data_IF_078222273788
#
_entry.id   IF_078222273788
#
_cell.length_a   1.000
_cell.length_b   1.000
_cell.length_c   1.000
_cell.angle_alpha   90.00
_cell.angle_beta   90.00
_cell.angle_gamma   90.00
#
_symmetry.space_group_name_H-M   'P 1'
#
loop_
_entity.id
_entity.type
_entity.pdbx_description
1 polymer ?
#
# COMPACT_ATOMS: atom_id res chain seq x y z
N UNK A 1 13.49 43.86 -17.63
CA UNK A 1 12.77 44.45 -15.94
C UNK A 1 13.17 42.80 -15.13
N UNK A 2 12.88 42.24 -15.60
CA UNK A 2 13.14 40.91 -14.49
C UNK A 2 14.78 40.47 -14.07
N UNK A 3 15.62 40.81 -14.86
CA UNK A 3 17.18 40.42 -15.06
C UNK A 3 17.39 41.20 -13.51
N UNK A 4 17.16 42.44 -13.04
CA UNK A 4 17.39 42.77 -11.62
C UNK A 4 16.61 42.00 -10.10
N UNK A 5 15.74 41.28 -11.03
CA UNK A 5 15.01 40.50 -9.54
C UNK A 5 16.33 39.30 -9.30
N UNK A 6 16.81 38.20 -10.04
CA UNK A 6 17.60 37.94 -10.24
C UNK A 6 18.75 38.15 -9.40
N UNK A 7 19.04 39.16 -9.80
CA UNK A 7 20.61 39.75 -9.07
C UNK A 7 20.39 40.20 -7.70
N UNK A 8 19.24 40.29 -7.18
CA UNK A 8 18.83 40.99 -5.61
C UNK A 8 18.40 39.97 -4.57
N UNK A 9 18.20 38.88 -5.24
CA UNK A 9 17.63 37.70 -4.70
C UNK A 9 17.65 37.52 -3.36
N UNK A 10 19.21 37.74 -2.41
CA UNK A 10 19.14 37.79 -1.83
C UNK A 10 19.31 38.83 -1.05
N UNK A 11 19.11 40.10 -1.07
CA UNK A 11 18.77 41.65 -1.05
C UNK A 11 17.19 41.18 -0.35
N UNK A 12 16.58 41.13 -1.35
CA UNK A 12 14.83 41.03 -1.34
C UNK A 12 14.95 39.89 -0.07
N UNK A 13 15.25 38.88 0.14
CA UNK A 13 15.11 37.69 1.25
C UNK A 13 15.63 37.90 2.65
N UNK A 14 16.49 39.17 2.37
CA UNK A 14 17.12 39.68 3.95
C UNK A 14 15.93 40.92 4.43
N UNK A 15 15.68 41.30 3.22
CA UNK A 15 14.32 42.29 4.01
C UNK A 15 12.95 41.57 4.30
N UNK A 16 12.56 40.87 3.27
CA UNK A 16 11.33 39.98 4.03
C UNK A 16 10.66 38.87 3.15
N UNK A 17 11.35 38.00 4.26
CA UNK A 17 11.93 36.51 3.51
C UNK A 17 9.98 35.69 2.92
N UNK A 18 9.05 36.30 3.57
CA UNK A 18 7.98 35.53 3.51
C UNK A 18 7.31 36.42 2.62
N UNK A 19 7.02 37.46 2.28
CA UNK A 19 6.91 38.53 0.79
C UNK A 19 8.00 38.04 -0.46
N UNK A 20 9.20 37.82 0.09
CA UNK A 20 10.49 37.66 -1.09
C UNK A 20 10.00 35.98 -1.49
N UNK A 21 9.65 34.95 -0.58
CA UNK A 21 9.35 33.66 -1.06
C UNK A 21 7.78 33.82 -1.36
N UNK A 22 6.84 34.09 -1.51
CA UNK A 22 5.61 34.87 -1.71
C UNK A 22 5.86 35.18 -3.55
N UNK A 23 6.42 36.14 -3.50
CA UNK A 23 6.50 36.22 -4.54
C UNK A 23 7.00 35.84 -5.84
N UNK A 24 8.05 34.80 -5.57
CA UNK A 24 8.88 34.01 -6.27
C UNK A 24 8.78 32.75 -6.39
N UNK A 25 7.75 32.54 -5.64
CA UNK A 25 6.75 30.73 -6.10
C UNK A 25 5.82 31.39 -6.81
N UNK A 26 4.71 32.09 -6.60
CA UNK A 26 3.43 32.61 -6.74
C UNK A 26 3.33 33.85 -7.63
N UNK A 27 4.72 34.28 -8.22
CA UNK A 27 4.64 35.73 -8.84
C UNK A 27 4.80 35.04 -10.48
N UNK A 28 4.13 35.98 -11.45
CA UNK A 28 3.99 35.94 -12.96
C UNK A 28 5.83 35.27 -13.54
N UNK A 29 7.08 35.63 -12.48
CA UNK A 29 8.36 35.41 -12.96
C UNK A 29 8.24 34.22 -12.44
N UNK A 30 8.40 33.22 -13.39
CA UNK A 30 8.52 32.08 -13.64
C UNK A 30 10.17 31.80 -13.73
N UNK A 31 10.92 31.81 -12.69
CA UNK A 31 12.16 32.22 -12.30
C UNK A 31 12.49 31.02 -11.89
N UNK A 32 13.36 30.32 -12.84
CA UNK A 32 13.85 28.99 -12.73
C UNK A 32 14.30 28.79 -11.40
N UNK A 33 13.97 27.75 -10.86
CA UNK A 33 14.69 27.54 -9.50
C UNK A 33 15.79 27.07 -8.93
N UNK A 34 16.52 26.83 -10.40
CA UNK A 34 17.75 26.15 -10.71
C UNK A 34 19.12 28.25 -10.14
N UNK A 35 18.47 28.87 -10.08
CA UNK A 35 19.16 30.16 -10.28
C UNK A 35 18.77 30.62 -8.84
N UNK A 36 17.86 30.15 -8.14
CA UNK A 36 17.66 30.82 -7.25
C UNK A 36 18.42 29.40 -6.35
N UNK A 37 18.72 28.48 -6.07
CA UNK A 37 19.49 27.62 -5.68
C UNK A 37 20.99 28.06 -5.77
N UNK A 38 21.29 28.17 -6.80
CA UNK A 38 22.70 28.58 -6.79
C UNK A 38 23.55 29.83 -6.19
N UNK A 39 21.68 30.38 -5.84
CA UNK A 39 22.44 32.19 -4.99
C UNK A 39 22.32 32.16 -3.71
N UNK A 40 21.31 30.54 -3.58
CA UNK A 40 21.28 30.20 -1.92
C UNK A 40 22.00 29.37 -1.26
N UNK A 41 22.98 28.80 -2.36
CA UNK A 41 23.79 27.71 -1.73
C UNK A 41 24.51 28.19 -0.77
N UNK A 42 24.46 29.43 -0.52
CA UNK A 42 25.72 29.82 0.73
C UNK A 42 24.48 29.99 2.36
N UNK A 43 23.62 29.96 2.52
CA UNK A 43 22.09 30.22 2.94
C UNK A 43 21.39 29.20 2.91
N UNK A 44 21.84 28.54 3.59
CA UNK A 44 21.09 27.07 3.88
C UNK A 44 19.83 27.26 4.70
N UNK A 45 19.22 28.50 5.38
CA UNK A 45 18.23 28.55 5.72
C UNK A 45 16.91 29.75 5.16
N UNK A 46 17.82 30.05 4.65
CA UNK A 46 16.79 30.80 3.41
C UNK A 46 16.57 29.98 2.58
N UNK A 47 17.21 28.60 1.98
CA UNK A 47 16.89 28.29 0.69
C UNK A 47 16.02 26.78 1.66
N UNK A 48 15.90 26.60 2.84
CA UNK A 48 15.20 25.91 3.23
C UNK A 48 13.56 26.53 3.43
N UNK A 49 13.25 27.62 3.51
CA UNK A 49 12.18 28.43 3.47
C UNK A 49 11.13 28.53 2.25
N UNK A 50 12.45 28.96 1.65
CA UNK A 50 11.95 28.73 -0.17
C UNK A 50 11.40 27.55 -0.63
N UNK A 51 12.33 26.27 -0.51
CA UNK A 51 11.74 25.08 -1.11
C UNK A 51 10.66 24.18 -0.04
N UNK A 52 10.16 24.75 1.10
CA UNK A 52 9.41 24.55 1.61
C UNK A 52 7.77 25.02 1.22
N UNK A 53 7.68 26.40 0.80
CA UNK A 53 6.73 27.33 0.22
C UNK A 53 6.70 26.53 -1.31
N UNK A 54 7.93 26.72 -2.08
CA UNK A 54 7.81 25.54 -3.88
C UNK A 54 7.41 24.36 -3.44
N UNK A 55 7.57 23.52 -2.48
CA UNK A 55 6.94 22.24 -2.45
C UNK A 55 5.41 21.61 -2.18
N UNK A 56 4.92 23.01 -1.57
CA UNK A 56 2.91 23.17 -1.63
C UNK A 56 2.83 23.24 -2.81
N UNK A 57 3.50 24.89 -3.74
CA UNK A 57 3.20 24.75 -4.95
C UNK A 57 3.19 23.43 -6.16
N UNK A 58 4.64 23.33 -6.00
CA UNK A 58 4.95 22.48 -7.38
C UNK A 58 5.67 21.23 -6.45
N UNK A 59 4.48 19.76 -6.46
CA UNK A 59 5.05 18.69 -6.49
C UNK A 59 5.86 17.79 -7.46
N UNK A 60 6.49 18.19 -7.83
CA UNK A 60 7.34 17.66 -9.33
C UNK A 60 8.92 17.13 -8.74
N UNK A 61 8.96 17.14 -7.15
CA UNK A 61 9.75 15.76 -6.67
C UNK A 61 11.00 16.02 -6.49
N UNK A 62 11.76 17.08 -7.55
CA UNK A 62 13.28 17.26 -7.96
C UNK A 62 14.24 17.77 -6.81
N UNK A 63 13.40 18.65 -5.85
CA UNK A 63 14.08 18.85 -4.88
C UNK A 63 13.73 18.38 -3.62
N UNK A 64 12.73 17.39 -3.61
CA UNK A 64 12.65 16.70 -1.89
C UNK A 64 13.93 15.85 -1.47
N UNK A 65 14.66 15.47 -2.19
CA UNK A 65 15.95 14.99 -1.26
C UNK A 65 17.20 15.37 -0.94
N UNK A 66 17.44 17.08 -1.25
CA UNK A 66 17.67 18.46 -0.55
C UNK A 66 16.78 18.76 0.66
N UNK A 67 15.86 18.88 0.41
CA UNK A 67 14.56 19.42 1.21
C UNK A 67 14.56 18.59 2.65
N UNK A 68 14.89 16.92 2.87
CA UNK A 68 15.07 16.25 3.43
C UNK A 68 16.40 16.60 4.59
N UNK A 69 17.45 16.95 3.70
CA UNK A 69 18.89 17.07 4.48
C UNK A 69 18.75 18.45 5.19
N UNK A 70 17.72 19.53 4.72
CA UNK A 70 17.38 21.13 4.82
C UNK A 70 16.43 20.57 5.97
N UNK A 71 15.27 19.80 6.30
CA UNK A 71 15.04 19.82 7.03
C UNK A 71 15.30 18.69 8.40
N UNK A 72 16.27 18.02 8.51
CA UNK A 72 17.44 17.42 9.26
C UNK A 72 17.77 18.31 9.88
N UNK A 73 17.90 20.00 9.27
CA UNK A 73 19.14 20.18 10.10
C UNK A 73 18.13 21.84 10.72
N UNK A 74 17.23 22.75 10.60
CA UNK A 74 16.48 23.24 10.63
C UNK A 74 15.26 22.86 11.50
N UNK A 75 14.24 21.89 11.22
CA UNK A 75 13.07 21.40 11.37
C UNK A 75 12.86 20.40 11.66
N UNK A 76 12.90 19.34 12.37
CA UNK A 76 12.57 17.91 12.81
C UNK A 76 11.43 17.55 13.25
N UNK A 77 10.60 18.32 13.50
CA UNK A 77 9.35 18.42 13.76
C UNK A 77 8.47 18.62 12.38
N UNK A 78 9.09 19.15 11.58
CA UNK A 78 8.28 19.15 10.33
C UNK A 78 8.34 18.08 9.47
N UNK A 79 9.49 17.48 9.03
CA UNK A 79 10.30 16.37 8.67
C UNK A 79 9.27 14.86 8.78
N UNK A 80 8.69 14.58 10.00
CA UNK A 80 8.08 13.63 9.84
C UNK A 80 6.76 13.84 8.92
N UNK A 81 6.18 15.26 8.92
CA UNK A 81 4.92 15.10 8.20
C UNK A 81 5.21 15.33 6.70
N UNK A 82 6.42 15.77 6.27
CA UNK A 82 6.88 16.20 4.98
C UNK A 82 7.16 14.48 4.15
N UNK A 83 7.55 13.66 5.01
CA UNK A 83 8.02 12.11 4.69
C UNK A 83 6.54 11.67 4.73
N UNK A 84 5.15 11.93 5.24
CA UNK A 84 4.21 11.14 4.82
C UNK A 84 3.34 11.71 3.88
N UNK A 85 3.59 13.01 3.46
CA UNK A 85 2.78 14.08 2.59
C UNK A 85 3.88 13.65 1.02
N UNK A 86 4.91 13.08 0.83
CA UNK A 86 5.96 13.42 -0.47
C UNK A 86 6.26 11.52 -0.40
N UNK A 87 6.25 11.38 -1.84
CA UNK A 87 6.75 10.10 -2.38
C UNK A 87 7.65 10.16 -3.16
N UNK A 88 8.65 11.23 -3.27
CA UNK A 88 9.54 11.84 -4.42
C UNK A 88 11.04 11.34 -4.01
N UNK A 89 11.17 11.50 -2.75
CA UNK A 89 12.62 11.39 -1.97
C UNK A 89 13.04 10.49 -2.68
N UNK A 90 14.41 10.17 -2.63
CA UNK A 90 15.07 9.41 -2.47
C UNK A 90 15.15 8.74 -0.95
N UNK A 91 14.44 7.82 -0.99
CA UNK A 91 13.96 6.85 0.43
C UNK A 91 15.59 6.69 1.53
N UNK A 92 16.72 5.97 1.10
CA UNK A 92 18.13 6.13 1.33
C UNK A 92 19.03 7.07 1.90
N UNK A 93 18.72 8.33 0.83
CA UNK A 93 19.63 8.99 1.38
C UNK A 93 18.83 10.09 2.48
N UNK A 94 17.77 9.77 2.22
CA UNK A 94 16.84 10.06 3.55
C UNK A 94 17.07 9.30 5.48
N UNK A 95 16.79 8.05 5.04
CA UNK A 95 17.21 7.09 5.81
C UNK A 95 18.95 7.52 6.65
N UNK A 96 19.89 7.81 5.29
CA UNK A 96 21.50 7.77 5.98
C UNK A 96 21.34 9.21 7.11
N UNK A 97 20.45 9.92 6.68
CA UNK A 97 20.68 11.48 7.47
C UNK A 97 20.27 11.41 8.42
N UNK A 98 18.97 10.26 8.46
CA UNK A 98 18.20 10.02 9.66
C UNK A 98 19.35 9.06 10.73
N UNK A 99 19.91 8.01 10.23
CA UNK A 99 20.76 7.40 10.78
C UNK A 99 21.89 8.27 11.67
N UNK A 100 22.61 9.16 10.99
CA UNK A 100 23.70 9.98 11.26
C UNK A 100 22.81 11.04 12.28
N UNK A 101 22.14 11.18 12.62
CA UNK A 101 21.56 12.29 13.52
C UNK A 101 20.48 11.67 14.55
N UNK A 102 20.35 10.09 14.49
CA UNK A 102 19.82 9.51 15.73
C UNK A 102 18.57 9.79 15.82
N UNK A 103 17.19 9.78 14.63
CA UNK A 103 16.09 10.29 14.08
C UNK A 103 15.30 9.16 14.28
N UNK A 104 15.06 8.32 15.16
CA UNK A 104 14.63 7.13 15.28
C UNK A 104 12.83 6.72 14.73
N UNK A 105 12.12 8.31 15.48
CA UNK A 105 10.95 8.24 14.36
C UNK A 105 10.22 7.99 13.06
N UNK A 106 11.96 8.82 12.85
CA UNK A 106 11.60 8.94 10.89
C UNK A 106 12.31 7.61 10.52
N UNK A 107 13.63 7.15 11.28
CA UNK A 107 14.11 6.01 11.08
C UNK A 107 13.17 5.06 10.73
N UNK A 108 12.31 4.33 11.68
CA UNK A 108 11.01 3.57 11.26
C UNK A 108 10.13 3.51 10.67
N UNK A 109 9.47 5.22 10.40
CA UNK A 109 8.69 5.85 9.18
C UNK A 109 9.28 5.13 7.94
N UNK A 110 10.73 5.31 7.43
CA UNK A 110 11.34 5.50 6.59
C UNK A 110 11.76 4.01 6.41
N UNK A 111 12.06 2.90 7.39
CA UNK A 111 12.19 1.91 7.18
C UNK A 111 11.08 0.67 6.66
N UNK A 112 9.72 1.10 7.76
CA UNK A 112 8.56 0.38 7.24
C UNK A 112 8.25 0.72 5.80
N UNK A 113 8.74 1.88 5.23
CA UNK A 113 8.15 2.03 3.69
C UNK A 113 9.30 1.16 2.22
N UNK A 114 10.23 1.28 3.28
CA UNK A 114 11.61 0.66 2.41
C UNK A 114 11.27 -1.14 2.60
N UNK A 115 10.30 -1.66 3.06
CA UNK A 115 9.48 -3.07 4.00
C UNK A 115 10.97 -3.98 4.46
N UNK A 116 11.95 -2.63 5.17
CA UNK A 116 12.67 -3.80 6.29
C UNK A 116 12.32 -3.26 7.47
N UNK A 117 11.44 -4.13 7.97
CA UNK A 117 10.62 -4.21 9.24
C UNK A 117 10.48 -4.43 10.46
N UNK A 118 11.83 -5.43 10.20
CA UNK A 118 12.82 -6.53 11.20
C UNK A 118 13.61 -4.84 11.94
N UNK A 119 14.74 -4.84 11.11
CA UNK A 119 15.62 -3.41 11.64
C UNK A 119 14.56 -2.23 12.19
N UNK A 120 13.28 -2.15 11.89
CA UNK A 120 12.95 -0.88 12.21
C UNK A 120 11.98 -1.73 13.88
N UNK A 121 11.65 -2.50 13.85
CA UNK A 121 11.38 -3.40 15.24
C UNK A 121 12.21 -3.09 16.30
N UNK A 122 13.67 -3.12 15.39
CA UNK A 122 14.45 -3.95 16.71
C UNK A 122 14.98 -2.23 16.86
N UNK A 123 14.87 -0.97 16.48
CA UNK A 123 15.01 0.55 16.58
C UNK A 123 13.94 0.64 17.86
N UNK A 124 12.33 0.42 17.53
CA UNK A 124 11.64 1.09 18.02
C UNK A 124 11.58 -0.09 19.96
N UNK A 125 12.15 -0.96 19.77
CA UNK A 125 12.34 -1.94 20.84
C UNK A 125 13.30 -1.27 21.84
N UNK A 126 14.61 -1.05 20.91
CA UNK A 126 15.76 -0.93 21.40
C UNK A 126 16.14 0.79 22.09
N UNK A 127 15.89 1.71 21.34
CA UNK A 127 15.79 2.68 20.87
C UNK A 127 14.87 3.51 21.70
N UNK A 128 13.62 3.62 20.99
CA UNK A 128 12.54 4.19 21.32
C UNK A 128 12.28 3.79 22.85
N UNK A 129 12.07 2.47 22.96
CA UNK A 129 11.71 1.59 24.53
C UNK A 129 10.15 1.46 23.97
N UNK A 130 9.73 2.14 22.89
CA UNK A 130 8.21 2.09 22.83
C UNK A 130 7.44 0.74 22.65
N UNK A 131 6.98 0.18 23.27
CA UNK A 131 6.20 -1.31 23.29
C UNK A 131 4.80 -1.26 22.47
N UNK A 132 4.29 -0.28 22.83
CA UNK A 132 2.71 0.46 22.63
C UNK A 132 3.00 1.01 20.88
N UNK A 133 3.87 1.53 20.71
CA UNK A 133 4.67 1.77 19.56
C UNK A 133 5.11 0.15 18.20
N UNK A 134 5.26 -0.51 19.11
CA UNK A 134 6.13 -1.89 18.36
C UNK A 134 4.74 -2.71 18.28
N UNK A 135 3.55 -3.08 19.12
CA UNK A 135 2.95 -3.63 18.90
C UNK A 135 1.51 -2.88 18.04
N UNK A 136 2.10 -1.63 17.61
CA UNK A 136 0.79 -1.32 16.90
C UNK A 136 1.89 -1.57 15.06
N UNK A 137 3.07 -1.51 15.49
CA UNK A 137 3.66 -1.68 13.83
C UNK A 137 3.70 -3.34 13.69
N UNK A 138 3.69 -4.05 14.17
CA UNK A 138 3.63 -5.44 14.01
C UNK A 138 2.09 -5.64 13.61
N UNK A 139 0.92 -4.84 14.07
CA UNK A 139 -0.43 -5.33 13.75
C UNK A 139 -0.67 -4.50 12.58
N UNK A 140 -0.61 -3.52 12.04
CA UNK A 140 0.02 -2.81 10.44
C UNK A 140 0.20 -3.76 9.13
N UNK A 141 1.75 -4.33 10.24
CA UNK A 141 2.27 -5.05 8.91
C UNK A 141 1.28 -6.76 9.32
N UNK A 142 0.87 -6.66 9.46
CA UNK A 142 0.65 -8.62 10.27
C UNK A 142 1.38 -9.49 9.76
N UNK A 143 2.52 -9.46 10.17
CA UNK A 143 3.78 -10.71 10.19
C UNK A 143 4.05 -11.50 11.50
N UNK A 144 3.94 -12.68 11.06
CA UNK A 144 4.16 -13.77 12.16
C UNK A 144 5.99 -13.47 12.86
N UNK A 145 6.84 -13.31 12.10
CA UNK A 145 8.09 -13.13 12.42
C UNK A 145 8.56 -12.11 13.11
N UNK A 146 7.67 -11.29 12.65
CA UNK A 146 7.67 -9.50 13.65
C UNK A 146 7.33 -10.03 15.11
N UNK A 147 6.04 -10.47 15.14
CA UNK A 147 5.54 -10.77 16.44
C UNK A 147 6.31 -11.77 17.28
N UNK A 148 7.46 -12.62 16.38
CA UNK A 148 8.03 -13.71 16.73
C UNK A 148 9.35 -12.86 17.89
N UNK A 149 10.08 -12.17 16.69
CA UNK A 149 11.17 -11.27 17.51
C UNK A 149 10.21 -10.10 18.70
N UNK A 150 9.74 -9.34 18.52
CA UNK A 150 8.92 -8.75 19.74
C UNK A 150 8.73 -9.82 20.47
N UNK A 151 7.72 -10.54 20.76
CA UNK A 151 7.99 -11.53 21.88
C UNK A 151 9.56 -11.81 22.57
N UNK A 152 10.47 -12.69 21.96
CA UNK A 152 11.96 -12.59 22.25
C UNK A 152 12.52 -11.23 22.80
N UNK A 153 12.03 -10.37 22.30
CA UNK A 153 12.74 -9.27 23.04
C UNK A 153 12.57 -8.71 24.41
N UNK A 154 11.19 -9.22 24.11
CA UNK A 154 10.40 -8.46 25.64
C UNK A 154 10.12 -9.85 26.55
N UNK A 155 10.21 -10.86 26.40
CA UNK A 155 10.36 -11.96 27.78
C UNK A 155 11.39 -11.60 28.70
N UNK A 156 12.55 -10.65 28.69
CA UNK A 156 13.32 -10.07 29.55
C UNK A 156 12.55 -9.27 30.87
N UNK A 157 11.03 -8.32 29.93
CA UNK A 157 10.92 -7.66 30.90
C UNK A 157 9.07 -7.78 31.20
N UNK A 158 8.64 -8.03 32.55
CA UNK A 158 7.31 -8.78 33.04
C UNK A 158 6.53 -7.76 32.56
N UNK A 159 6.65 -5.74 33.28
CA UNK A 159 5.60 -4.93 32.30
C UNK A 159 4.89 -5.15 30.93
N UNK A 160 6.00 -5.50 30.11
CA UNK A 160 5.84 -5.81 28.39
C UNK A 160 4.90 -6.79 28.25
N UNK A 161 5.50 -8.18 28.97
CA UNK A 161 4.66 -9.70 28.95
C UNK A 161 3.49 -9.25 28.71
N UNK A 162 2.87 -8.46 30.27
CA UNK A 162 1.71 -8.47 30.78
C UNK A 162 0.98 -7.13 29.71
N UNK A 163 1.29 -6.48 29.12
CA UNK A 163 1.02 -5.83 27.97
C UNK A 163 0.37 -6.42 26.61
N UNK A 164 1.34 -7.12 26.88
CA UNK A 164 1.22 -7.90 24.70
C UNK A 164 0.54 -9.18 25.49
N UNK A 165 0.19 -9.74 26.66
CA UNK A 165 -0.73 -11.05 26.58
C UNK A 165 -2.15 -10.19 26.68
N UNK A 166 -2.19 -9.16 27.07
CA UNK A 166 -4.03 -8.25 26.32
C UNK A 166 -4.26 -7.56 25.21
N UNK A 167 -2.91 -7.35 24.44
CA UNK A 167 -3.72 -6.64 23.39
C UNK A 167 -3.34 -8.35 22.10
N UNK A 168 -2.03 -9.51 22.48
CA UNK A 168 -2.36 -10.24 20.88
C UNK A 168 -3.00 -11.26 20.60
N UNK A 169 -3.93 -11.13 21.55
CA UNK A 169 -5.64 -12.32 21.35
C UNK A 169 -6.10 -12.29 20.04
N UNK A 170 -6.04 -11.09 18.84
CA UNK A 170 -6.50 -11.51 17.71
C UNK A 170 -5.65 -10.88 17.10
N UNK A 171 -4.22 -11.75 17.05
CA UNK A 171 -3.17 -11.20 15.90
C UNK A 171 -2.35 -12.73 15.67
N UNK A 172 -2.20 -13.12 16.78
CA UNK A 172 -1.39 -14.31 16.68
C UNK A 172 -1.55 -15.50 17.82
N UNK A 173 -1.21 -17.04 17.40
CA UNK A 173 -1.57 -17.90 18.63
C UNK A 173 -1.18 -17.73 20.10
N UNK A 174 -1.87 -18.01 20.84
CA UNK A 174 -1.14 -17.49 22.12
C UNK A 174 -0.38 -18.59 22.43
N UNK A 175 -0.33 -19.79 21.81
CA UNK A 175 0.82 -20.47 21.92
C UNK A 175 2.46 -20.20 21.83
N UNK A 176 2.24 -18.64 21.10
CA UNK A 176 3.86 -18.85 21.21
C UNK A 176 3.82 -17.66 21.91
N UNK A 177 3.33 -17.55 22.62
CA UNK A 177 3.53 -16.01 23.93
C UNK A 177 3.69 -16.94 24.93
N UNK A 178 2.94 -18.11 25.65
CA UNK A 178 2.77 -18.95 26.14
C UNK A 178 4.23 -19.46 26.14
N UNK A 179 4.58 -20.34 25.50
CA UNK A 179 6.09 -21.30 25.15
C UNK A 179 7.10 -20.45 25.55
N UNK A 180 7.38 -18.85 25.27
CA UNK A 180 8.55 -18.45 25.65
C UNK A 180 8.31 -17.24 26.85
N UNK A 181 7.57 -17.60 27.83
CA UNK A 181 7.43 -17.19 28.89
C UNK A 181 8.37 -18.01 29.29
N UNK A 182 9.68 -17.53 30.64
CA UNK A 182 10.27 -18.01 31.45
C UNK A 182 9.51 -18.38 32.79
N UNK A 183 10.25 -19.85 33.38
CA UNK A 183 9.61 -20.42 34.27
C UNK A 183 10.26 -18.80 35.85
N UNK A 184 9.33 -18.44 36.26
CA UNK A 184 9.44 -17.66 37.57
C UNK A 184 9.12 -16.54 37.00
N UNK A 185 8.95 -16.05 36.16
CA UNK A 185 8.35 -14.19 36.18
C UNK A 185 7.12 -14.07 36.90
N UNK A 186 7.30 -12.95 37.86
CA UNK A 186 6.28 -12.55 38.42
C UNK A 186 5.14 -11.34 37.50
N UNK A 187 4.30 -12.22 37.02
CA UNK A 187 3.43 -11.13 36.23
C UNK A 187 2.49 -10.94 36.83
N UNK A 188 2.27 -9.45 37.04
CA UNK A 188 0.70 -9.09 37.62
C UNK A 188 -0.27 -9.33 36.52
N UNK A 189 -1.33 -9.47 37.76
CA UNK A 189 -2.52 -10.33 36.83
C UNK A 189 -2.78 -11.12 35.66
N UNK A 190 -1.70 -11.90 35.79
CA UNK A 190 -1.14 -12.81 34.80
C UNK A 190 -2.65 -13.89 34.70
N UNK A 191 -3.49 -13.87 35.47
CA UNK A 191 -4.78 -15.19 35.20
C UNK A 191 -5.95 -14.15 34.24
N UNK A 192 -5.94 -12.90 35.15
CA UNK A 192 -7.05 -12.07 34.28
C UNK A 192 -7.22 -11.73 32.92
N UNK A 193 -5.27 -11.63 32.37
CA UNK A 193 -4.68 -11.38 31.32
C UNK A 193 -5.08 -12.37 30.41
N UNK A 194 -4.87 -13.36 30.93
CA UNK A 194 -4.84 -14.97 30.13
C UNK A 194 -6.38 -15.48 29.80
N UNK A 195 -7.13 -14.91 30.36
CA UNK A 195 -8.54 -15.47 30.67
C UNK A 195 -9.01 -14.39 29.58
N UNK A 196 -8.71 -13.01 29.43
CA UNK A 196 -9.15 -12.26 28.50
C UNK A 196 -8.54 -12.78 26.98
N UNK A 197 -7.35 -12.99 26.95
CA UNK A 197 -7.05 -13.55 25.87
C UNK A 197 -7.52 -14.41 25.38
N UNK A 198 -7.22 -15.61 26.07
CA UNK A 198 -8.02 -16.86 25.75
C UNK A 198 -9.65 -16.65 25.46
N UNK A 199 -10.52 -15.52 25.84
CA UNK A 199 -12.01 -15.18 25.53
C UNK A 199 -11.84 -14.90 24.14
N UNK A 200 -10.51 -13.66 23.79
CA UNK A 200 -10.78 -12.61 22.84
C UNK A 200 -9.97 -13.93 21.19
N UNK A 201 -9.43 -14.79 21.61
CA UNK A 201 -9.13 -16.10 20.53
C UNK A 201 -9.77 -16.76 20.44
N UNK A 202 -10.44 -17.10 21.37
CA UNK A 202 -11.89 -18.22 20.89
C UNK A 202 -12.72 -17.44 20.31
N UNK A 203 -13.29 -16.32 20.32
CA UNK A 203 -13.90 -15.52 19.73
C UNK A 203 -13.45 -14.91 17.98
N UNK A 204 -12.74 -14.84 17.85
CA UNK A 204 -11.45 -14.75 16.77
C UNK A 204 -11.72 -16.56 16.01
N UNK A 205 -11.73 -17.37 16.58
CA UNK A 205 -11.47 -18.52 16.18
C UNK A 205 -13.37 -18.88 15.47
N UNK A 206 -13.83 -18.94 16.27
CA UNK A 206 -15.44 -19.21 15.98
C UNK A 206 -16.05 -17.87 15.42
N UNK A 207 -15.10 -16.66 14.98
CA UNK A 207 -15.77 -15.59 13.51
C UNK A 207 -15.08 -16.78 12.60
N UNK A 208 -13.69 -16.54 12.98
CA UNK A 208 -13.41 -17.73 11.17
C UNK A 208 -13.73 -18.59 11.20
N UNK A 209 -14.17 -19.82 11.49
CA UNK A 209 -15.14 -20.98 11.13
C UNK A 209 -16.44 -20.97 10.88
N UNK A 210 -16.71 -19.66 10.98
CA UNK A 210 -17.97 -18.85 10.72
C UNK A 210 -18.20 -18.48 9.37
N UNK A 211 -17.20 -17.83 9.35
CA UNK A 211 -16.82 -17.37 8.01
C UNK A 211 -16.37 -18.04 6.50
N UNK A 212 -15.36 -19.08 7.20
CA UNK A 212 -15.01 -20.61 6.82
C UNK A 212 -16.25 -21.37 5.91
N UNK A 213 -17.32 -21.59 6.81
CA UNK A 213 -18.25 -22.12 6.90
C UNK A 213 -19.05 -21.56 5.61
N UNK A 214 -19.82 -20.33 5.74
CA UNK A 214 -20.10 -19.35 4.65
C UNK A 214 -19.88 -19.23 3.32
N UNK A 215 -18.24 -19.00 3.50
CA UNK A 215 -17.49 -18.94 1.99
C UNK A 215 -17.21 -20.42 1.25
N UNK A 216 -17.21 -21.73 1.81
CA UNK A 216 -17.43 -22.97 1.49
C UNK A 216 -18.66 -22.85 0.55
N UNK A 217 -19.69 -22.94 1.45
CA UNK A 217 -21.21 -22.72 1.01
C UNK A 217 -21.05 -22.18 0.13
N UNK A 218 -21.21 -20.43 -0.30
CA UNK A 218 -21.00 -19.90 -1.29
C UNK A 218 -19.89 -20.07 -2.09
N UNK A 219 -19.18 -21.23 -2.42
CA UNK A 219 -18.24 -21.66 -3.67
C UNK A 219 -19.20 -22.69 -4.00
N UNK A 220 -19.37 -23.83 -3.29
CA UNK A 220 -20.30 -24.85 -3.79
C UNK A 220 -21.97 -24.29 -4.57
N UNK A 221 -22.53 -23.35 -3.49
CA UNK A 221 -23.60 -22.59 -4.52
C UNK A 221 -23.56 -21.77 -5.96
N UNK A 222 -22.30 -21.34 -6.22
CA UNK A 222 -21.84 -20.64 -6.89
C UNK A 222 -21.44 -21.96 -7.93
N UNK A 223 -20.43 -23.04 -7.90
CA UNK A 223 -19.86 -24.18 -8.46
C UNK A 223 -20.76 -25.06 -9.05
N UNK A 224 -22.69 -25.37 -8.32
CA UNK A 224 -23.36 -25.98 -8.51
C UNK A 224 -24.27 -25.22 -9.78
N UNK A 225 -24.45 -23.59 -9.38
CA UNK A 225 -25.21 -22.80 -10.46
C UNK A 225 -24.60 -22.31 -11.72
N UNK A 226 -23.08 -22.92 -11.86
CA UNK A 226 -22.08 -22.62 -12.58
C UNK A 226 -22.10 -24.21 -13.58
N UNK A 227 -21.96 -25.03 -13.01
CA UNK A 227 -22.53 -26.78 -13.73
C UNK A 227 -23.60 -26.56 -14.68
N UNK A 228 -24.55 -26.04 -13.54
CA UNK A 228 -26.42 -26.17 -14.36
C UNK A 228 -26.06 -24.85 -15.35
N UNK A 229 -25.69 -23.91 -15.45
CA UNK A 229 -25.33 -23.08 -16.58
C UNK A 229 -24.18 -23.56 -17.81
N UNK A 230 -24.14 -24.25 -17.38
CA UNK A 230 -22.76 -24.81 -18.39
C UNK A 230 -23.77 -25.98 -19.25
N UNK A 231 -24.28 -27.21 -18.45
CA UNK A 231 -25.44 -27.94 -19.04
C UNK A 231 -26.19 -27.41 -19.23
N UNK A 232 -27.30 -26.61 -18.71
CA UNK A 232 -27.97 -26.02 -20.28
C UNK A 232 -27.91 -25.79 -21.39
N UNK A 233 -29.07 -26.51 -22.12
CA UNK A 233 -28.94 -26.01 -23.49
C UNK A 233 -29.30 -24.95 -23.82
N UNK A 234 -28.30 -24.20 -24.93
CA UNK A 234 -29.42 -23.02 -25.43
C UNK A 234 -30.41 -23.41 -26.60
N UNK A 235 -31.09 -22.39 -26.38
CA UNK A 235 -32.70 -22.51 -27.62
C UNK A 235 -31.97 -21.04 -28.76
N UNK A 236 -31.86 -22.13 -29.51
CA UNK A 236 -31.83 -21.12 -31.23
C UNK A 236 -32.86 -21.16 -32.05
N UNK A 237 -33.03 -19.63 -32.61
CA UNK A 237 -34.69 -19.49 -32.91
C UNK A 237 -33.78 -18.78 -34.77
N UNK A 238 -34.84 -18.63 -35.48
CA UNK A 238 -34.63 -18.15 -36.82
C UNK A 238 -34.04 -16.74 -36.72
N UNK A 239 -33.96 -16.09 -35.38
CA UNK A 239 -33.33 -14.56 -35.29
C UNK A 239 -31.92 -15.25 -35.01
N UNK A 240 -31.31 -15.79 -35.22
CA UNK A 240 -30.21 -16.10 -34.75
C UNK A 240 -28.83 -15.76 -36.03
N UNK A 241 -28.09 -14.66 -35.97
CA UNK A 241 -27.32 -14.54 -37.26
C UNK A 241 -25.80 -14.78 -36.74
N UNK A 242 -24.95 -15.35 -37.86
CA UNK A 242 -23.88 -15.62 -37.78
C UNK A 242 -22.89 -14.65 -37.57
N UNK A 243 -22.08 -14.16 -36.08
CA UNK A 243 -21.41 -13.07 -36.00
C UNK A 243 -20.23 -13.00 -37.01
N UNK A 244 -20.28 -13.64 -38.12
CA UNK A 244 -19.07 -13.65 -39.12
C UNK A 244 -19.30 -12.90 -40.08
N UNK A 245 -20.55 -13.53 -40.65
CA UNK A 245 -21.14 -14.00 -42.24
C UNK A 245 -22.46 -13.05 -42.20
N UNK A 246 -23.32 -12.77 -40.93
CA UNK A 246 -24.69 -12.51 -40.60
C UNK A 246 -25.54 -13.16 -40.80
N UNK A 247 -25.16 -14.10 -41.83
CA UNK A 247 -26.03 -15.30 -42.36
C UNK A 247 -27.07 -15.88 -41.64
N UNK A 248 -28.17 -16.74 -41.85
CA UNK A 248 -29.16 -17.07 -41.22
C UNK A 248 -28.18 -18.43 -40.58
N UNK A 249 -28.79 -18.76 -39.14
CA UNK A 249 -28.08 -19.62 -38.65
C UNK A 249 -28.44 -21.22 -38.67
N UNK A 250 -30.11 -20.98 -38.70
CA UNK A 250 -30.92 -22.10 -39.30
C UNK A 250 -31.39 -21.63 -40.26
N UNK A 251 -30.91 -22.86 -41.34
CA UNK A 251 -31.13 -23.12 -42.36
C UNK A 251 -32.33 -24.34 -42.75
N UNK A 252 -33.20 -23.73 -43.26
CA UNK A 252 -34.52 -25.17 -43.84
C UNK A 252 -34.31 -25.74 -44.76
N UNK A 253 -33.38 -25.49 -46.00
CA UNK A 253 -32.93 -26.58 -46.39
C UNK A 253 -31.73 -27.62 -46.63
N UNK A 254 -31.76 -28.76 -46.23
CA UNK A 254 -30.80 -29.63 -45.59
C UNK A 254 -29.28 -29.91 -46.49
N UNK A 255 -29.23 -29.60 -47.74
CA UNK A 255 -28.32 -29.39 -48.95
C UNK A 255 -27.35 -28.48 -48.16
N UNK A 256 -27.88 -27.26 -47.75
CA UNK A 256 -27.00 -26.19 -47.15
C UNK A 256 -26.59 -26.36 -46.15
N UNK A 257 -26.74 -27.56 -45.10
CA UNK A 257 -26.46 -27.46 -43.39
C UNK A 257 -24.98 -27.38 -43.16
N UNK A 258 -24.61 -26.51 -42.76
CA UNK A 258 -23.50 -26.62 -41.79
C UNK A 258 -23.31 -26.88 -40.21
N UNK A 259 -22.37 -27.42 -39.82
CA UNK A 259 -21.88 -27.54 -38.33
C UNK A 259 -22.38 -25.89 -37.38
N UNK A 260 -22.64 -26.34 -36.47
CA UNK A 260 -22.81 -24.88 -35.86
C UNK A 260 -22.58 -24.73 -34.32
N UNK A 261 -21.90 -23.61 -34.32
CA UNK A 261 -21.41 -23.68 -32.87
C UNK A 261 -21.68 -22.75 -32.12
N UNK A 262 -22.47 -22.40 -30.87
CA UNK A 262 -23.12 -21.29 -30.22
C UNK A 262 -22.52 -21.68 -28.80
N UNK A 263 -21.84 -20.36 -27.99
CA UNK A 263 -21.20 -19.68 -27.12
C UNK A 263 -22.28 -19.32 -25.98
N UNK A 264 -22.19 -19.91 -25.13
CA UNK A 264 -22.62 -19.53 -24.00
C UNK A 264 -23.01 -17.62 -23.59
N UNK A 265 -22.69 -17.13 -24.38
CA UNK A 265 -23.30 -16.03 -24.71
C UNK A 265 -23.59 -15.21 -25.48
N UNK A 266 -24.12 -16.29 -25.87
CA UNK A 266 -24.93 -15.97 -26.90
C UNK A 266 -24.58 -15.95 -28.49
N UNK A 267 -23.50 -16.14 -28.45
CA UNK A 267 -22.52 -15.30 -30.22
C UNK A 267 -22.78 -17.05 -31.18
N UNK A 268 -23.16 -16.94 -32.19
CA UNK A 268 -23.34 -18.12 -32.83
C UNK A 268 -22.97 -18.15 -34.25
N UNK A 269 -22.23 -19.23 -34.64
CA UNK A 269 -21.12 -19.11 -35.42
C UNK A 269 -21.61 -20.75 -36.86
N UNK A 270 -21.23 -20.40 -37.71
CA UNK A 270 -20.78 -21.24 -38.99
C UNK A 270 -19.60 -22.37 -38.49
N UNK A 271 -19.17 -23.79 -38.25
CA UNK A 271 -17.89 -23.84 -38.37
C UNK A 271 -17.18 -23.35 -39.56
N UNK A 272 -17.63 -23.53 -40.27
CA UNK A 272 -16.72 -23.05 -41.47
C UNK A 272 -16.44 -21.41 -41.73
N UNK A 273 -17.15 -20.37 -40.49
CA UNK A 273 -16.95 -19.08 -40.38
C UNK A 273 -16.28 -19.02 -39.36
N UNK A 274 -15.76 -19.79 -38.39
CA UNK A 274 -14.32 -19.90 -37.54
C UNK A 274 -13.15 -19.89 -38.02
N UNK A 275 -12.18 -19.68 -37.40
CA UNK A 275 -10.35 -19.35 -37.82
C UNK A 275 -10.34 -20.66 -37.45
N UNK A 276 -9.49 -21.50 -38.67
CA UNK A 276 -8.58 -22.68 -38.50
C UNK A 276 -7.86 -22.45 -36.79
N UNK A 277 -8.25 -23.40 -35.96
CA UNK A 277 -7.05 -23.22 -34.86
C UNK A 277 -7.36 -22.43 -33.61
N UNK A 278 -8.48 -22.00 -33.65
CA UNK A 278 -9.37 -21.60 -32.25
C UNK A 278 -9.79 -22.78 -31.82
N UNK A 279 -9.18 -22.87 -30.25
CA UNK A 279 -9.36 -23.40 -29.27
C UNK A 279 -11.36 -23.29 -28.90
N UNK A 280 -11.93 -24.04 -29.74
CA UNK A 280 -13.73 -23.71 -29.60
C UNK A 280 -14.31 -23.34 -28.15
N UNK A 281 -13.66 -22.97 -26.98
CA UNK A 281 -13.94 -23.16 -25.42
C UNK A 281 -13.88 -21.65 -25.94
N UNK A 282 -13.48 -20.43 -26.66
CA UNK A 282 -13.58 -19.03 -26.47
C UNK A 282 -14.28 -18.29 -27.22
N UNK A 283 -15.73 -17.88 -26.69
CA UNK A 283 -16.04 -16.87 -28.37
C UNK A 283 -15.09 -15.84 -28.42
N UNK A 284 -14.49 -15.52 -30.11
CA UNK A 284 -14.19 -14.95 -30.77
C UNK A 284 -14.19 -13.40 -30.04
N UNK A 285 -15.90 -12.94 -30.38
CA UNK A 285 -16.20 -11.74 -30.17
C UNK A 285 -16.02 -11.09 -28.80
N UNK A 286 -16.42 -12.03 -27.77
CA UNK A 286 -16.10 -11.66 -26.47
C UNK A 286 -14.67 -11.42 -25.68
N UNK A 287 -13.75 -12.36 -26.70
CA UNK A 287 -12.33 -11.98 -26.24
C UNK A 287 -12.00 -10.62 -26.87
N UNK A 288 -12.07 -10.37 -27.88
CA UNK A 288 -11.95 -8.84 -28.45
C UNK A 288 -12.14 -7.77 -27.13
N UNK A 289 -13.26 -7.68 -26.92
CA UNK A 289 -13.57 -6.75 -25.77
C UNK A 289 -13.22 -6.82 -24.46
N UNK A 290 -12.07 -7.96 -24.11
CA UNK A 290 -11.28 -8.15 -23.29
C UNK A 290 -9.84 -7.64 -22.79
N UNK A 291 -9.86 -7.30 -24.18
CA UNK A 291 -8.45 -6.59 -23.92
C UNK A 291 -8.86 -5.07 -24.04
#
# INVERSE_FOLDING_TARGET
>A
MYYVIYDRILDLITLDCDKAISILVQGRAKVPVEVVEKQLENNDEYLFKYLDAYSKVEPNGRYHGKLVRLYAKYARKKLLLFLKCSDNYPIQEALDVCQSNEFYPEMVFLLGRIGNTREALQIIIEKLQDINQAIYFCQEHNDRELWTDLIKHTIDKPECVTLLLKRIGNYVDPRMLIQNIQSGCEIKDLKESLAKMMCDYHLQMSVQEACKVITLRNYFDLHEKLIVNQQRGISVTDEFLCSVCQGRIIIRDLSDASDLVVYNCRHSFHIECLPDGVKHNNCSVCSAVKM
#
